data_IF_774113492335
#
_entry.id   IF_774113492335
#
_cell.length_a   1.000
_cell.length_b   1.000
_cell.length_c   1.000
_cell.angle_alpha   90.00
_cell.angle_beta   90.00
_cell.angle_gamma   90.00
#
_symmetry.space_group_name_H-M   'P 1'
#
loop_
_entity.id
_entity.type
_entity.pdbx_description
1 polymer ?
#
# COMPACT_ATOMS: atom_id res chain seq x y z
N UNK A 1 -8.51 -14.52 -3.67
CA UNK A 1 -9.23 -15.55 -4.97
C UNK A 1 -10.54 -14.79 -6.00
N UNK A 2 -11.03 -13.58 -4.96
CA UNK A 2 -11.81 -12.77 -5.91
C UNK A 2 -11.59 -11.93 -6.66
N UNK A 3 -10.99 -11.16 -6.44
CA UNK A 3 -9.73 -10.56 -7.58
C UNK A 3 -8.80 -11.04 -8.89
N UNK A 4 -8.57 -12.40 -8.68
CA UNK A 4 -8.38 -13.68 -9.80
C UNK A 4 -9.56 -13.95 -10.50
N UNK A 5 -10.56 -14.59 -9.80
CA UNK A 5 -11.75 -14.54 -10.54
C UNK A 5 -12.26 -13.50 -11.27
N UNK A 6 -11.98 -12.00 -10.90
CA UNK A 6 -12.35 -11.13 -11.98
C UNK A 6 -11.55 -10.87 -12.46
N UNK A 7 -10.62 -10.74 -12.47
CA UNK A 7 -9.31 -10.51 -13.70
C UNK A 7 -9.55 -11.57 -14.24
N UNK A 8 -9.42 -12.95 -13.83
CA UNK A 8 -10.01 -13.45 -15.26
C UNK A 8 -11.39 -13.68 -16.00
N UNK A 9 -12.21 -13.07 -15.37
CA UNK A 9 -13.62 -12.74 -16.20
C UNK A 9 -13.50 -11.74 -17.43
N UNK A 10 -12.47 -10.38 -17.04
CA UNK A 10 -12.50 -9.35 -17.61
C UNK A 10 -11.13 -9.68 -18.61
N UNK A 11 -10.79 -11.12 -18.72
CA UNK A 11 -9.54 -12.06 -19.69
C UNK A 11 -10.07 -12.36 -20.55
N UNK A 12 -11.08 -12.75 -20.26
CA UNK A 12 -12.25 -13.78 -20.92
C UNK A 12 -13.23 -13.23 -21.84
N UNK A 13 -13.62 -11.96 -21.07
CA UNK A 13 -15.16 -11.84 -21.86
C UNK A 13 -15.01 -9.93 -22.14
N UNK A 14 -13.64 -9.33 -21.78
CA UNK A 14 -13.74 -7.57 -22.32
C UNK A 14 -13.36 -7.96 -23.63
N UNK A 15 -13.21 -8.33 -24.66
CA UNK A 15 -13.17 -8.48 -25.97
C UNK A 15 -14.66 -7.94 -26.18
N UNK A 16 -16.00 -8.48 -25.64
CA UNK A 16 -17.36 -8.26 -26.11
C UNK A 16 -16.98 -6.46 -25.28
N UNK A 17 -16.67 -6.04 -24.73
CA UNK A 17 -17.00 -4.72 -24.39
C UNK A 17 -15.50 -4.01 -25.07
N UNK A 18 -15.27 -4.01 -26.63
CA UNK A 18 -13.96 -4.05 -27.25
C UNK A 18 -13.15 -3.44 -26.74
N UNK A 19 -12.73 -3.85 -25.31
CA UNK A 19 -11.39 -3.89 -24.79
C UNK A 19 -10.78 -4.67 -25.05
N UNK A 20 -9.38 -4.70 -24.88
CA UNK A 20 -8.21 -5.42 -25.36
C UNK A 20 -7.29 -6.17 -23.67
N UNK A 21 -7.88 -7.50 -23.84
CA UNK A 21 -7.20 -8.60 -23.45
C UNK A 21 -5.91 -8.89 -23.10
N UNK A 22 -4.94 -8.33 -23.35
CA UNK A 22 -3.55 -8.55 -24.14
C UNK A 22 -2.95 -7.17 -22.91
N UNK A 23 -3.67 -6.23 -22.88
CA UNK A 23 -3.58 -5.00 -22.73
C UNK A 23 -4.00 -4.97 -20.94
N UNK A 24 -4.24 -5.23 -20.25
CA UNK A 24 -4.86 -5.25 -18.55
C UNK A 24 -3.67 -4.52 -17.41
N UNK A 25 -4.22 -3.32 -17.53
CA UNK A 25 -3.40 -2.67 -16.17
C UNK A 25 -4.26 -3.26 -14.84
N UNK A 26 -3.09 -3.03 -13.79
CA UNK A 26 -3.69 -3.41 -12.53
C UNK A 26 -3.71 -2.26 -11.49
N UNK A 27 -4.26 -1.10 -10.63
CA UNK A 27 -3.80 0.01 -10.43
C UNK A 27 -5.00 -0.10 -8.49
N UNK A 28 -3.91 0.40 -7.97
CA UNK A 28 -5.40 0.86 -7.00
C UNK A 28 -4.04 1.48 -6.04
N UNK A 29 -4.64 2.31 -4.73
CA UNK A 29 -3.92 2.43 -3.82
C UNK A 29 -3.89 1.45 -2.46
N UNK A 30 -3.17 1.92 -1.87
CA UNK A 30 -2.44 1.01 -0.29
C UNK A 30 -2.73 -0.42 -0.58
N UNK A 31 -3.81 -1.26 0.61
CA UNK A 31 -4.00 -2.49 -0.07
C UNK A 31 -4.24 -3.18 -1.54
N UNK A 32 -4.86 -2.28 -1.86
CA UNK A 32 -4.85 -2.29 -3.70
C UNK A 32 -3.85 -2.75 -4.34
N UNK A 33 -2.93 -1.44 -4.24
CA UNK A 33 -1.51 -1.74 -4.34
C UNK A 33 -0.54 -3.15 -4.42
N UNK A 34 -0.67 -3.31 -3.34
CA UNK A 34 -0.66 -4.69 -2.55
C UNK A 34 -1.20 -5.49 -3.22
N UNK A 35 -2.27 -5.89 -3.28
CA UNK A 35 -3.02 -6.77 -3.87
C UNK A 35 -2.53 -6.79 -5.62
N UNK A 36 -2.55 -5.83 -6.06
CA UNK A 36 -1.97 -5.82 -7.59
C UNK A 36 -0.73 -6.32 -7.78
N UNK A 37 0.30 -6.49 -6.71
CA UNK A 37 1.77 -6.97 -6.64
C UNK A 37 1.55 -8.05 -6.05
N UNK A 38 0.46 -8.64 -5.68
CA UNK A 38 0.90 -9.70 -5.25
C UNK A 38 -0.26 -10.83 -6.41
N UNK A 39 -1.62 -10.31 -7.37
CA UNK A 39 -1.91 -10.39 -8.18
C UNK A 39 -0.90 -10.90 -9.76
N UNK A 40 -0.03 -9.87 -9.56
CA UNK A 40 0.66 -9.96 -10.95
C UNK A 40 2.01 -11.39 -11.14
N UNK A 41 2.10 -11.42 -9.73
CA UNK A 41 3.06 -12.90 -9.70
C UNK A 41 2.26 -14.07 -9.33
N UNK A 42 1.23 -14.33 -9.07
CA UNK A 42 0.05 -15.16 -8.99
C UNK A 42 0.68 -16.05 -10.18
N UNK A 43 0.54 -17.31 -10.08
CA UNK A 43 1.28 -18.36 -11.37
C UNK A 43 -0.54 -18.22 -12.54
N UNK A 44 -1.83 -18.29 -12.14
CA UNK A 44 -3.11 -18.09 -12.39
C UNK A 44 -3.23 -16.54 -12.91
N UNK A 45 -2.54 -15.21 -13.02
CA UNK A 45 -3.07 -14.52 -13.11
C UNK A 45 -1.73 -13.72 -13.61
N UNK A 46 -0.69 -14.05 -13.54
CA UNK A 46 0.43 -13.30 -13.91
C UNK A 46 0.66 -13.00 -15.31
N UNK A 47 0.07 -14.36 -16.37
CA UNK A 47 0.18 -14.06 -17.86
C UNK A 47 -1.25 -13.10 -17.91
N UNK A 48 -2.02 -12.86 -17.32
CA UNK A 48 -3.12 -11.14 -17.59
C UNK A 48 -2.63 -10.19 -17.76
N UNK A 49 -1.93 -10.00 -16.19
CA UNK A 49 -1.68 -8.37 -15.57
C UNK A 49 0.08 -8.35 -16.66
N UNK A 50 -0.23 -7.35 -17.46
CA UNK A 50 0.35 -6.29 -18.67
C UNK A 50 1.32 -5.53 -17.87
N UNK A 51 0.15 -4.62 -16.83
CA UNK A 51 1.10 -3.20 -16.68
C UNK A 51 0.54 -3.27 -14.98
N UNK A 52 1.18 -2.72 -14.18
CA UNK A 52 0.74 -1.99 -12.77
C UNK A 52 1.09 -1.12 -12.10
N UNK A 53 0.29 -0.73 -11.67
CA UNK A 53 0.53 0.98 -11.11
C UNK A 53 -0.29 0.77 -9.86
N UNK A 54 1.21 1.20 -8.87
CA UNK A 54 1.09 1.11 -7.13
C UNK A 54 1.17 2.37 -6.52
N UNK A 55 -0.18 2.72 -5.82
CA UNK A 55 0.03 4.20 -5.20
C UNK A 55 0.31 3.91 -3.51
N UNK A 56 1.28 4.12 -3.22
CA UNK A 56 1.48 4.44 -1.46
C UNK A 56 0.96 2.72 -0.92
N UNK A 57 1.68 1.65 -1.76
CA UNK A 57 1.66 0.31 -1.29
C UNK A 57 2.68 -0.97 -2.08
N UNK A 58 2.43 -1.82 -1.65
CA UNK A 58 3.72 -2.51 -2.04
C UNK A 58 3.27 -4.23 -1.46
N UNK A 59 3.36 -5.18 -2.22
CA UNK A 59 3.27 -6.76 -2.00
C UNK A 59 4.27 -6.89 -0.45
N UNK A 60 5.72 -5.87 -0.83
CA UNK A 60 6.64 -6.49 0.10
C UNK A 60 6.34 -5.50 1.66
N UNK A 61 5.04 -5.02 1.83
CA UNK A 61 4.96 -4.06 3.02
C UNK A 61 4.57 -5.76 3.70
N UNK A 62 4.95 -5.59 4.82
CA UNK A 62 4.66 -6.28 6.03
C UNK A 62 3.58 -6.29 6.24
N UNK A 63 2.19 -4.82 6.29
CA UNK A 63 1.00 -5.13 6.61
C UNK A 63 0.27 -5.98 4.86
N UNK A 64 1.14 -6.18 4.00
CA UNK A 64 0.60 -6.54 2.63
C UNK A 64 0.20 -8.53 2.75
N UNK A 65 1.14 -8.82 3.35
CA UNK A 65 0.88 -10.39 3.58
C UNK A 65 1.00 -11.15 4.99
N UNK A 66 0.11 -11.83 5.74
CA UNK A 66 1.08 -12.62 6.98
C UNK A 66 1.73 -13.75 6.38
N UNK A 67 2.66 -14.04 6.54
CA UNK A 67 3.96 -15.09 6.36
C UNK A 67 3.61 -16.39 7.61
N UNK A 68 3.71 -15.61 9.04
CA UNK A 68 3.68 -16.73 10.04
C UNK A 68 2.64 -17.27 10.42
N UNK A 69 2.26 -18.77 9.58
CA UNK A 69 0.47 -19.34 10.33
C UNK A 69 0.62 -19.88 11.65
N UNK A 70 1.07 -18.81 12.51
CA UNK A 70 0.45 -19.15 14.01
C UNK A 70 0.08 -18.06 14.19
N UNK A 71 0.85 -17.14 13.80
CA UNK A 71 -0.11 -15.80 13.88
C UNK A 71 -1.48 -15.88 13.25
N UNK A 72 -1.56 -16.53 11.90
CA UNK A 72 -3.12 -16.35 11.22
C UNK A 72 -3.57 -17.06 11.93
N UNK A 73 -3.46 -18.41 12.76
CA UNK A 73 -3.98 -19.58 13.61
C UNK A 73 -4.28 -18.80 15.27
N UNK A 74 -3.76 -17.71 15.62
CA UNK A 74 -3.99 -17.41 17.15
C UNK A 74 -4.76 -16.47 16.24
N UNK A 75 -5.05 -15.26 15.34
CA UNK A 75 -6.03 -14.22 15.33
C UNK A 75 -7.04 -15.07 14.88
N UNK A 76 -7.34 -16.21 14.75
CA UNK A 76 -8.25 -16.93 13.85
C UNK A 76 -9.34 -17.35 15.41
N UNK A 77 -8.60 -18.08 16.20
CA UNK A 77 -9.01 -18.34 17.17
C UNK A 77 -9.87 -17.44 18.46
N UNK A 78 -8.60 -16.21 18.63
CA UNK A 78 -9.19 -15.42 19.44
C UNK A 78 -10.40 -14.60 19.06
N UNK A 79 -10.62 -14.39 17.50
CA UNK A 79 -11.99 -13.78 17.10
C UNK A 79 -12.69 -15.14 17.11
N UNK A 80 -12.69 -16.30 17.08
CA UNK A 80 -13.81 -17.52 17.15
C UNK A 80 -14.16 -16.96 19.04
N UNK A 81 -13.03 -17.09 19.71
CA UNK A 81 -13.66 -17.12 21.36
C UNK A 81 -13.82 -16.02 21.56
N UNK A 82 -13.82 -14.89 21.07
CA UNK A 82 -14.65 -12.86 21.12
C UNK A 82 -15.76 -13.35 21.04
N UNK A 83 -16.74 -14.32 19.87
CA UNK A 83 -17.84 -14.40 19.05
C UNK A 83 -18.21 -15.84 19.78
N UNK A 84 -17.49 -16.12 21.32
CA UNK A 84 -18.29 -17.71 21.60
C UNK A 84 -18.39 -18.90 21.33
N UNK A 85 -17.85 -19.28 19.92
CA UNK A 85 -17.25 -20.26 19.34
C UNK A 85 -16.31 -21.70 19.94
N UNK A 86 -16.28 -22.46 19.81
CA UNK A 86 -15.91 -23.21 20.33
C UNK A 86 -14.85 -23.44 19.65
N UNK A 87 -13.47 -23.57 20.23
CA UNK A 87 -11.95 -23.68 19.85
C UNK A 87 -11.32 -25.44 19.61
N UNK A 88 -12.42 -26.08 19.76
CA UNK A 88 -11.63 -27.73 20.11
C UNK A 88 -11.09 -28.57 18.93
N UNK A 89 -11.93 -28.18 17.45
CA UNK A 89 -11.46 -28.00 16.53
C UNK A 89 -11.74 -27.66 15.46
N UNK A 90 -10.95 -27.04 14.37
CA UNK A 90 -10.72 -25.62 13.29
C UNK A 90 -12.39 -25.52 12.61
N UNK A 91 -13.14 -27.34 12.33
CA UNK A 91 -14.09 -27.53 11.99
C UNK A 91 -15.56 -26.76 12.14
N UNK A 92 -15.87 -27.17 13.43
CA UNK A 92 -16.57 -27.14 14.64
C UNK A 92 -16.50 -24.98 14.59
N UNK A 93 -15.07 -24.71 14.81
CA UNK A 93 -14.71 -23.58 15.17
C UNK A 93 -15.42 -22.47 13.20
N UNK A 94 -15.57 -22.74 12.80
CA UNK A 94 -15.09 -22.05 11.20
C UNK A 94 -17.01 -22.75 11.04
N UNK A 95 -17.55 -23.70 11.27
CA UNK A 95 -19.17 -23.97 11.25
C UNK A 95 -20.12 -22.89 12.45
N UNK A 96 -19.40 -23.01 13.59
CA UNK A 96 -19.95 -22.05 14.97
C UNK A 96 -19.61 -20.53 14.06
N UNK A 97 -18.73 -20.30 13.41
CA UNK A 97 -18.39 -18.81 12.73
C UNK A 97 -19.46 -18.21 11.67
N UNK A 98 -19.85 -19.48 10.94
CA UNK A 98 -20.86 -19.30 9.47
C UNK A 98 -22.45 -19.12 10.37
N UNK A 99 -22.74 -19.34 11.31
CA UNK A 99 -23.71 -19.18 12.05
C UNK A 99 -24.00 -18.00 12.61
N UNK A 100 -23.25 -17.06 12.70
CA UNK A 100 -22.85 -16.03 12.99
C UNK A 100 -23.62 -14.83 11.87
N UNK A 101 -24.21 -13.46 12.69
CA UNK A 101 -25.15 -12.55 11.89
C UNK A 101 -23.35 -11.98 10.77
N UNK A 102 -23.49 -11.14 10.10
CA UNK A 102 -22.53 -10.63 9.15
C UNK A 102 -22.22 -9.70 10.02
N UNK A 103 -23.40 -8.68 10.70
CA UNK A 103 -22.88 -7.36 11.74
C UNK A 103 -22.09 -7.94 13.13
N UNK A 104 -22.57 -9.58 13.41
CA UNK A 104 -21.77 -9.39 14.46
C UNK A 104 -20.03 -10.03 14.45
N UNK A 105 -19.88 -10.53 13.18
CA UNK A 105 -18.92 -11.15 12.19
C UNK A 105 -17.84 -9.54 12.32
N UNK A 106 -18.64 -8.33 11.08
CA UNK A 106 -18.07 -7.29 11.09
C UNK A 106 -17.66 -6.40 12.07
N UNK A 107 -18.43 -6.52 13.21
CA UNK A 107 -18.27 -5.32 14.41
C UNK A 107 -17.61 -6.03 15.31
N UNK A 108 -17.29 -7.15 15.41
CA UNK A 108 -16.02 -7.96 16.62
C UNK A 108 -14.93 -7.20 16.71
N UNK A 109 -14.45 -6.84 17.86
CA UNK A 109 -13.19 -5.90 18.04
C UNK A 109 -11.93 -6.81 18.09
N UNK A 110 -11.25 -6.34 17.10
CA UNK A 110 -9.62 -7.32 17.84
C UNK A 110 -9.10 -6.76 18.76
N UNK A 111 -8.33 -7.33 19.37
CA UNK A 111 -7.23 -6.52 20.93
C UNK A 111 -6.07 -6.09 19.73
N UNK A 112 -6.03 -4.94 20.35
CA UNK A 112 -4.42 -4.20 19.72
C UNK A 112 -3.32 -5.24 19.44
N UNK A 113 -3.40 -6.41 20.54
CA UNK A 113 -2.54 -7.39 20.24
C UNK A 113 -1.81 -8.23 18.60
N UNK A 114 -3.01 -8.00 18.35
CA UNK A 114 -3.18 -9.29 16.86
C UNK A 114 -2.50 -8.69 15.55
N UNK A 115 -2.00 -6.62 15.57
CA UNK A 115 -1.73 -6.29 14.43
C UNK A 115 -2.50 -5.34 13.45
N UNK A 116 -1.67 -4.66 12.86
CA UNK A 116 -2.31 -3.59 12.21
C UNK A 116 -3.58 -4.03 11.47
N UNK A 117 -3.26 -4.81 10.52
CA UNK A 117 -4.32 -5.57 9.51
C UNK A 117 -4.57 -6.95 10.17
N UNK A 118 -5.64 -7.43 11.00
CA UNK A 118 -5.62 -9.14 11.65
C UNK A 118 -6.45 -9.87 10.46
N UNK A 119 -6.92 -9.34 9.25
CA UNK A 119 -7.25 -9.76 8.34
C UNK A 119 -6.80 -9.43 7.06
N UNK A 120 -5.94 -10.24 6.36
CA UNK A 120 -5.53 -9.67 5.13
C UNK A 120 -4.91 -11.17 4.35
N UNK A 121 -4.54 -11.25 3.37
CA UNK A 121 -3.41 -12.15 2.55
C UNK A 121 -2.78 -12.85 3.34
N UNK A 122 -2.52 -14.16 3.08
CA UNK A 122 -1.68 -14.99 4.01
C UNK A 122 -1.01 -15.84 3.36
N UNK A 123 -0.07 -16.00 3.54
CA UNK A 123 0.70 -17.49 2.92
C UNK A 123 0.48 -18.85 3.01
N UNK A 124 -0.31 -19.14 1.73
CA UNK A 124 -1.51 -20.30 2.31
C UNK A 124 -0.63 -21.60 1.74
N UNK A 125 0.28 -21.81 1.37
CA UNK A 125 1.14 -23.07 1.28
C UNK A 125 0.55 -24.23 2.19
N UNK A 126 0.63 -24.24 3.76
CA UNK A 126 0.32 -24.93 4.31
C UNK A 126 -0.78 -24.94 4.99
N UNK A 127 -2.35 -24.55 4.67
CA UNK A 127 -3.11 -24.85 4.92
C UNK A 127 -4.32 -25.82 4.64
N UNK A 128 -4.47 -26.66 5.20
CA UNK A 128 -6.02 -27.47 4.59
C UNK A 128 -6.85 -27.17 3.47
N UNK A 129 -6.82 -27.38 2.46
CA UNK A 129 -8.30 -26.80 1.23
C UNK A 129 -9.32 -27.46 1.21
N UNK A 130 -10.35 -27.25 0.80
CA UNK A 130 -11.43 -28.31 0.13
C UNK A 130 -11.04 -29.33 -0.81
N UNK A 131 -11.04 -30.25 -0.48
CA UNK A 131 -10.89 -31.13 -1.63
C UNK A 131 -11.24 -31.24 -3.12
N UNK A 132 -11.37 -31.78 -4.16
CA UNK A 132 -11.40 -32.06 -5.63
C UNK A 132 -12.97 -32.11 -5.35
N UNK A 133 -14.02 -31.41 -6.47
CA UNK A 133 -15.17 -31.65 -6.57
C UNK A 133 -15.93 -30.98 -5.33
N UNK A 134 -15.51 -30.46 -4.31
CA UNK A 134 -16.39 -28.95 -3.25
C UNK A 134 -17.24 -28.44 -3.88
N UNK A 135 -16.39 -27.83 -4.84
CA UNK A 135 -17.25 -26.82 -5.79
C UNK A 135 -17.15 -26.65 -7.31
N UNK A 136 -18.00 -26.86 -8.33
CA UNK A 136 -18.19 -27.39 -9.40
C UNK A 136 -17.18 -26.33 -10.32
N UNK A 137 -16.12 -27.25 -10.94
CA UNK A 137 -15.19 -26.62 -11.83
C UNK A 137 -13.68 -26.30 -10.89
N UNK A 138 -13.82 -26.64 -9.50
CA UNK A 138 -12.30 -26.15 -8.92
C UNK A 138 -12.12 -27.24 -8.19
N UNK A 139 -10.93 -27.64 -8.26
CA UNK A 139 -9.77 -28.73 -7.37
C UNK A 139 -9.00 -27.64 -6.68
N UNK A 140 -8.39 -28.78 -5.66
CA UNK A 140 -7.71 -28.26 -4.38
C UNK A 140 -6.63 -27.42 -4.46
N UNK A 141 -5.60 -27.52 -5.74
CA UNK A 141 -4.82 -26.54 -6.62
C UNK A 141 -5.50 -25.20 -6.23
N UNK A 142 -7.04 -24.74 -6.76
CA UNK A 142 -7.17 -23.76 -7.18
C UNK A 142 -7.58 -22.64 -5.68
N UNK A 143 -7.83 -23.39 -4.65
CA UNK A 143 -7.90 -23.01 -3.78
C UNK A 143 -6.77 -22.30 -2.67
N UNK A 144 -5.46 -22.40 -3.32
CA UNK A 144 -4.36 -22.05 -3.14
C UNK A 144 -3.98 -20.43 -3.80
N UNK A 145 -3.81 -19.45 -3.14
CA UNK A 145 -3.31 -18.00 -4.06
C UNK A 145 -2.05 -18.06 -3.68
N UNK A 146 -1.13 -18.58 -2.53
CA UNK A 146 0.37 -17.80 -2.32
C UNK A 146 1.20 -19.22 -2.33
N UNK A 147 1.99 -19.43 -3.83
CA UNK A 147 2.18 -20.50 -3.75
C UNK A 147 3.77 -20.52 -3.10
N UNK A 148 4.32 -19.50 -3.26
CA UNK A 148 5.75 -18.96 -2.78
C UNK A 148 5.51 -17.07 -2.31
N UNK A 149 6.32 -16.83 -1.23
CA UNK A 149 6.94 -15.47 -1.01
C UNK A 149 6.43 -14.59 -2.21
N UNK A 150 6.21 -13.63 -2.36
CA UNK A 150 6.30 -12.46 -3.76
C UNK A 150 7.51 -11.86 -4.04
N UNK A 151 8.03 -11.76 -2.99
CA UNK A 151 10.10 -11.57 -2.97
C UNK A 151 10.66 -12.31 -3.57
N UNK A 152 10.41 -13.65 -3.16
CA UNK A 152 10.81 -15.05 -3.95
C UNK A 152 10.44 -15.47 -5.48
N UNK A 153 9.42 -14.45 -5.79
CA UNK A 153 8.59 -15.13 -7.31
C UNK A 153 9.07 -13.78 -7.78
N UNK A 154 9.51 -12.62 -7.63
CA UNK A 154 9.90 -11.36 -8.74
C UNK A 154 11.54 -11.58 -8.57
N UNK A 155 12.64 -12.33 -7.82
CA UNK A 155 13.94 -12.44 -8.34
C UNK A 155 14.05 -13.68 -9.33
N UNK A 156 12.89 -14.79 -9.46
CA UNK A 156 12.15 -15.38 -10.18
C UNK A 156 11.91 -15.57 -11.52
N UNK A 157 11.83 -13.64 -11.95
CA UNK A 157 11.14 -13.39 -13.10
C UNK A 157 9.77 -14.29 -13.24
N UNK A 158 9.21 -14.43 -12.27
CA UNK A 158 7.58 -15.22 -12.28
C UNK A 158 6.59 -14.32 -12.56
N UNK A 159 6.75 -13.44 -13.51
CA UNK A 159 5.38 -12.61 -13.81
C UNK A 159 5.67 -12.81 -15.64
N UNK A 160 4.40 -11.70 -15.91
CA UNK A 160 4.38 -11.47 -17.58
C UNK A 160 5.44 -10.69 -17.77
N UNK A 161 6.40 -11.22 -18.81
CA UNK A 161 7.80 -10.92 -19.65
C UNK A 161 8.01 -9.25 -19.89
N UNK A 162 6.83 -8.60 -20.60
CA UNK A 162 6.39 -7.70 -20.98
C UNK A 162 5.76 -6.36 -19.90
N UNK A 163 6.06 -6.75 -18.53
CA UNK A 163 5.35 -6.08 -17.56
C UNK A 163 6.29 -4.78 -17.57
N UNK A 164 5.25 -3.80 -17.14
CA UNK A 164 5.60 -2.15 -16.95
C UNK A 164 5.23 -2.08 -15.81
N UNK A 165 6.05 -1.10 -14.85
CA UNK A 165 5.63 -0.83 -13.98
C UNK A 165 5.52 0.42 -12.82
N UNK A 166 4.64 1.20 -12.33
CA UNK A 166 4.62 2.36 -12.04
C UNK A 166 4.31 2.28 -10.87
N UNK A 167 4.90 3.49 -9.71
CA UNK A 167 5.22 2.92 -8.32
C UNK A 167 4.92 4.62 -7.87
N UNK A 168 4.14 5.03 -6.81
CA UNK A 168 3.85 6.13 -5.99
C UNK A 168 4.26 6.18 -4.58
N UNK A 169 4.37 6.95 -4.02
CA UNK A 169 4.31 7.58 -2.58
C UNK A 169 3.94 8.81 -2.11
N UNK A 170 3.49 8.99 -1.04
CA UNK A 170 3.19 10.65 -0.43
C UNK A 170 4.11 10.80 0.87
N UNK A 171 5.10 12.29 0.54
CA UNK A 171 5.76 12.37 1.83
C UNK A 171 5.21 12.41 3.21
N UNK A 172 3.82 12.14 2.96
CA UNK A 172 3.76 12.44 4.53
C UNK A 172 2.66 10.80 5.00
N UNK A 173 2.76 9.69 4.34
CA UNK A 173 1.82 8.96 4.33
C UNK A 173 1.56 8.21 5.73
N UNK A 174 1.79 8.56 6.43
CA UNK A 174 1.49 7.91 8.32
C UNK A 174 1.42 9.35 8.75
N UNK A 175 0.94 10.22 8.32
CA UNK A 175 0.02 11.56 8.89
C UNK A 175 -1.24 10.95 9.43
N UNK A 176 -1.85 9.97 9.25
CA UNK A 176 -3.27 9.68 8.95
C UNK A 176 -3.32 9.06 10.70
N UNK A 177 -2.21 8.44 11.28
CA UNK A 177 -1.70 7.64 12.61
C UNK A 177 -2.12 8.93 13.39
N UNK A 178 -1.15 9.67 13.10
CA UNK A 178 -1.53 11.14 13.81
C UNK A 178 -2.97 12.16 14.38
N UNK A 179 -4.12 12.34 12.70
CA UNK A 179 -4.63 12.78 12.91
C UNK A 179 -5.80 12.07 13.07
N UNK A 180 -6.22 10.80 13.26
CA UNK A 180 -7.09 10.54 13.16
C UNK A 180 -7.39 9.58 14.91
N UNK A 181 -6.00 9.86 15.48
CA UNK A 181 -6.09 9.42 16.79
C UNK A 181 -6.74 10.32 18.02
N UNK A 182 -7.72 10.31 18.30
CA UNK A 182 -8.61 11.07 18.85
C UNK A 182 -8.27 11.67 20.35
N UNK A 183 -7.13 10.71 20.87
CA UNK A 183 -6.39 11.04 22.02
C UNK A 183 -5.00 12.40 21.99
N UNK A 184 -5.15 12.26 20.44
CA UNK A 184 -4.05 13.41 20.27
C UNK A 184 -4.75 15.05 19.76
N UNK A 185 -6.07 15.14 19.40
CA UNK A 185 -6.75 15.50 19.15
C UNK A 185 -7.15 16.93 20.30
N UNK A 186 -7.31 18.33 20.09
CA UNK A 186 -7.24 18.90 18.71
C UNK A 186 -5.76 19.29 17.79
N UNK A 187 -4.84 18.89 19.10
CA UNK A 187 -3.48 19.69 19.10
C UNK A 187 -2.43 19.07 18.27
N UNK A 188 -2.80 17.76 18.18
CA UNK A 188 -2.07 16.58 17.25
C UNK A 188 -0.51 17.04 17.77
N UNK A 189 -0.12 16.94 18.97
CA UNK A 189 0.84 17.09 19.15
C UNK A 189 1.69 16.12 19.86
N UNK A 190 3.10 15.47 19.33
CA UNK A 190 3.77 14.42 19.91
C UNK A 190 4.76 14.82 21.07
N UNK A 191 4.80 14.43 22.02
CA UNK A 191 6.09 14.16 22.82
C UNK A 191 7.00 12.98 22.67
N UNK A 192 8.25 13.24 23.68
CA UNK A 192 9.02 11.85 23.95
C UNK A 192 8.37 10.73 24.25
N UNK A 193 7.81 10.57 25.27
CA UNK A 193 6.92 9.47 25.80
C UNK A 193 6.39 9.03 24.85
N UNK A 194 5.35 9.59 24.35
CA UNK A 194 4.51 9.05 23.24
C UNK A 194 5.12 8.44 22.18
N UNK A 195 6.50 9.09 21.66
CA UNK A 195 6.80 8.35 20.85
C UNK A 195 7.40 7.41 21.01
N UNK A 196 8.45 6.99 22.11
CA UNK A 196 8.71 6.10 22.52
C UNK A 196 7.49 4.97 22.99
N UNK A 197 6.57 5.10 23.35
CA UNK A 197 5.55 4.10 24.10
C UNK A 197 4.90 3.41 22.43
N UNK A 198 4.63 4.53 21.56
CA UNK A 198 4.58 4.03 19.68
C UNK A 198 5.88 2.95 19.41
N UNK A 199 7.15 3.06 19.30
CA UNK A 199 8.29 2.80 19.25
C UNK A 199 7.88 0.97 19.93
N UNK A 200 7.74 1.29 21.03
CA UNK A 200 7.73 -0.25 21.67
C UNK A 200 6.54 -1.32 21.28
N UNK A 201 5.64 -0.31 21.22
CA UNK A 201 4.60 -1.57 20.10
C UNK A 201 4.93 -1.80 19.12
N UNK A 202 5.33 -0.96 18.31
CA UNK A 202 5.78 -1.59 17.12
C UNK A 202 6.76 -2.56 17.23
N UNK A 203 7.64 -2.19 17.88
CA UNK A 203 9.05 -3.27 18.15
C UNK A 203 8.01 -4.48 18.30
N UNK A 204 7.37 -4.74 19.16
CA UNK A 204 6.68 -5.53 20.07
C UNK A 204 5.66 -6.38 18.91
N UNK A 205 5.24 -5.73 17.96
CA UNK A 205 4.52 -6.72 17.16
C UNK A 205 4.87 -6.80 15.98
N UNK A 206 6.46 -6.78 15.45
CA UNK A 206 7.36 -7.29 14.03
C UNK A 206 7.96 -8.09 14.73
N UNK A 207 8.06 -8.86 16.31
CA UNK A 207 8.34 -9.72 16.79
C UNK A 207 10.14 -10.02 16.65
N UNK A 208 10.43 -8.45 16.16
CA UNK A 208 12.24 -8.40 16.90
C UNK A 208 12.61 -9.19 17.94
N UNK A 209 12.93 -10.16 17.89
CA UNK A 209 12.39 -11.03 19.45
C UNK A 209 13.80 -11.08 20.14
N UNK A 210 14.97 -11.24 19.15
CA UNK A 210 16.17 -11.02 19.72
C UNK A 210 17.08 -10.56 20.15
N UNK A 211 16.92 -9.00 19.67
CA UNK A 211 17.34 -7.75 20.75
C UNK A 211 16.16 -6.71 20.68
N UNK A 212 15.34 -6.28 21.45
CA UNK A 212 14.45 -5.74 21.27
C UNK A 212 15.06 -4.05 21.71
N UNK A 213 15.39 -3.89 22.53
CA UNK A 213 16.20 -2.78 22.74
C UNK A 213 17.39 -2.15 22.13
N UNK A 214 18.14 -2.99 21.39
CA UNK A 214 18.74 -2.98 20.29
C UNK A 214 18.16 -2.08 19.16
N UNK A 215 17.52 -2.88 18.96
CA UNK A 215 16.25 -2.19 17.73
C UNK A 215 15.15 -0.65 17.92
N UNK A 216 15.15 -0.53 19.42
CA UNK A 216 14.53 0.35 19.94
C UNK A 216 15.48 1.88 19.55
N UNK A 217 16.74 1.19 20.19
CA UNK A 217 18.16 2.18 20.14
C UNK A 217 18.31 2.86 18.85
N UNK A 218 18.47 2.10 17.72
CA UNK A 218 18.96 1.71 16.35
C UNK A 218 17.70 2.84 15.69
N UNK A 219 16.10 2.41 16.18
CA UNK A 219 15.02 2.95 15.41
C UNK A 219 14.87 5.18 16.18
N UNK A 220 14.87 4.38 17.42
CA UNK A 220 14.88 6.12 17.92
C UNK A 220 16.04 6.84 17.48
N UNK A 221 17.64 6.02 17.26
CA UNK A 221 18.56 6.96 16.68
C UNK A 221 18.30 7.76 15.43
N UNK A 222 17.65 7.10 14.66
CA UNK A 222 17.35 7.30 13.31
C UNK A 222 16.76 8.30 13.22
N UNK A 223 15.41 8.47 13.69
CA UNK A 223 14.35 8.88 13.50
C UNK A 223 14.03 9.93 15.46
N UNK A 224 15.23 10.34 15.50
CA UNK A 224 15.46 11.72 16.25
C UNK A 224 16.22 12.70 16.00
N UNK A 225 15.33 14.04 15.56
CA UNK A 225 15.89 15.02 15.25
C UNK A 225 16.65 16.02 15.77
N UNK A 226 18.13 15.69 15.83
CA UNK A 226 19.45 15.40 16.62
C UNK A 226 19.53 17.04 17.00
N UNK A 227 19.55 18.20 16.17
CA UNK A 227 19.38 19.57 16.29
C UNK A 227 18.66 20.13 17.25
N UNK A 228 17.27 19.17 17.46
CA UNK A 228 16.52 19.82 18.62
C UNK A 228 15.55 18.72 19.14
N UNK A 229 16.03 18.00 19.99
CA UNK A 229 15.65 16.61 20.28
C UNK A 229 14.52 16.25 20.91
N UNK A 230 14.11 17.52 22.03
CA UNK A 230 12.46 17.74 22.37
C UNK A 230 11.62 18.70 22.06
N UNK A 231 11.79 19.09 20.14
CA UNK A 231 10.76 20.05 20.03
C UNK A 231 9.32 18.83 19.17
N UNK A 232 8.71 19.43 19.94
CA UNK A 232 7.10 18.73 19.81
C UNK A 232 7.20 18.54 18.30
N UNK A 233 7.01 19.78 17.27
CA UNK A 233 7.12 20.00 15.63
C UNK A 233 7.81 18.79 15.48
N UNK A 234 9.25 18.39 15.54
CA UNK A 234 10.20 17.90 14.59
C UNK A 234 9.75 16.51 15.70
N UNK A 235 9.10 15.91 16.89
CA UNK A 235 8.84 15.04 17.04
C UNK A 235 7.95 14.22 16.76
N UNK A 236 6.62 14.86 15.73
CA UNK A 236 5.77 14.93 15.25
C UNK A 236 6.50 14.50 14.09
N UNK A 237 7.19 14.80 12.93
CA UNK A 237 7.56 14.56 11.65
C UNK A 237 7.92 13.10 11.75
N UNK A 238 9.15 13.33 12.48
CA UNK A 238 10.17 11.89 12.67
C UNK A 238 9.38 11.10 12.83
N UNK A 239 7.98 10.98 13.77
CA UNK A 239 6.76 9.83 13.65
C UNK A 239 6.19 9.95 12.45
N UNK A 240 5.91 10.37 11.83
CA UNK A 240 5.34 10.35 10.42
C UNK A 240 6.22 9.80 9.65
N UNK A 241 7.54 10.15 9.23
CA UNK A 241 8.62 9.71 8.87
C UNK A 241 9.08 8.20 9.07
N UNK A 242 9.09 7.67 10.19
CA UNK A 242 9.27 6.67 10.84
C UNK A 242 7.96 5.54 10.23
N UNK A 243 6.98 6.23 10.32
CA UNK A 243 5.86 4.89 9.98
C UNK A 243 5.99 5.20 8.29
N UNK A 244 6.01 6.43 7.76
CA UNK A 244 5.46 6.40 6.52
C UNK A 244 6.91 5.68 5.53
N UNK A 245 8.18 5.95 6.28
CA UNK A 245 9.69 4.61 5.56
C UNK A 245 9.03 3.36 6.40
N UNK A 246 8.92 2.83 7.26
CA UNK A 246 8.11 1.82 7.59
C UNK A 246 7.09 0.82 6.44
N UNK A 247 6.28 1.67 6.71
CA UNK A 247 4.73 1.40 6.07
C UNK A 247 4.95 1.07 4.72
N UNK A 248 5.24 1.89 3.80
CA UNK A 248 4.98 2.65 2.88
C UNK A 248 6.12 2.73 1.58
N UNK A 249 7.44 3.46 1.87
CA UNK A 249 8.43 4.16 1.67
C UNK A 249 9.02 3.07 0.98
N UNK A 250 9.37 1.98 2.21
CA UNK A 250 10.82 0.77 2.62
C UNK A 250 10.19 -0.19 1.50
N UNK A 251 9.14 -0.06 1.71
CA UNK A 251 8.54 -1.94 0.60
C UNK A 251 8.36 -1.38 -0.67
N UNK A 252 8.19 -0.25 -1.04
CA UNK A 252 7.96 0.25 -2.24
C UNK A 252 8.96 0.43 -3.34
N UNK A 253 10.21 0.76 -2.48
CA UNK A 253 11.35 1.08 -2.44
C UNK A 253 12.27 -0.15 -3.46
N UNK A 254 11.87 -1.24 -1.85
CA UNK A 254 12.26 -2.65 -2.16
C UNK A 254 11.83 -3.11 -3.40
N UNK A 255 10.05 -2.93 -3.78
CA UNK A 255 10.19 -3.68 -4.94
C UNK A 255 10.65 -3.02 -6.08
N UNK A 256 10.85 -1.65 -6.29
CA UNK A 256 11.36 -1.28 -7.35
C UNK A 256 12.82 -1.47 -7.47
N UNK A 257 13.45 -1.92 -6.60
CA UNK A 257 15.01 -2.68 -6.75
C UNK A 257 14.83 -3.89 -7.49
N UNK A 258 14.13 -4.17 -7.24
CA UNK A 258 13.94 -5.76 -7.52
C UNK A 258 13.58 -6.22 -8.71
N UNK A 259 12.04 -5.05 -9.30
CA UNK A 259 12.07 -5.29 -10.49
C UNK A 259 12.56 -5.06 -11.44
N UNK A 260 13.57 -3.69 -11.14
CA UNK A 260 14.78 -2.68 -12.32
C UNK A 260 15.94 -3.81 -12.12
N UNK A 261 16.31 -4.68 -11.09
CA UNK A 261 16.96 -5.74 -11.16
C UNK A 261 16.13 -7.04 -12.26
N UNK A 262 15.22 -6.99 -12.55
CA UNK A 262 14.66 -8.13 -13.71
C UNK A 262 14.70 -7.63 -14.88
N UNK A 263 15.03 -5.92 -14.87
CA UNK A 263 15.04 -5.51 -16.44
C UNK A 263 13.67 -4.95 -16.70
N UNK A 264 12.66 -5.09 -15.68
CA UNK A 264 11.56 -4.10 -16.00
C UNK A 264 11.56 -2.86 -15.75
N UNK A 265 10.84 -2.28 -17.06
CA UNK A 265 10.79 -0.97 -16.69
C UNK A 265 9.80 -0.05 -16.05
N UNK A 266 10.50 0.48 -14.97
CA UNK A 266 9.83 1.26 -13.56
C UNK A 266 9.61 2.44 -13.47
N UNK A 267 8.55 3.08 -13.56
CA UNK A 267 8.27 4.52 -13.40
C UNK A 267 8.23 5.18 -12.10
N UNK A 268 8.55 6.25 -11.39
CA UNK A 268 8.14 6.66 -9.90
C UNK A 268 7.51 7.95 -9.74
N UNK A 269 6.87 7.98 -8.72
CA UNK A 269 6.44 9.75 -8.69
C UNK A 269 6.87 9.22 -6.86
N UNK A 270 6.97 10.71 -6.49
CA UNK A 270 6.89 10.83 -4.98
C UNK A 270 6.02 12.58 -5.03
N UNK A 271 4.83 12.16 -4.67
CA UNK A 271 3.70 13.45 -4.01
C UNK A 271 4.37 14.35 -2.62
N UNK A 272 4.82 15.35 -3.16
CA UNK A 272 4.77 16.46 -2.64
C UNK A 272 4.39 17.86 -2.81
N UNK A 273 2.84 17.20 -3.20
CA UNK A 273 1.67 18.20 -3.46
C UNK A 273 0.24 17.88 -3.04
N UNK A 274 0.08 18.71 -2.80
CA UNK A 274 -1.51 18.76 -2.40
C UNK A 274 -2.86 19.51 -2.75
N UNK A 275 -3.90 19.20 -2.22
CA UNK A 275 -5.33 19.91 -3.52
C UNK A 275 -4.76 20.96 -1.82
N UNK A 276 -4.48 22.11 -2.90
CA UNK A 276 -4.35 23.44 -2.25
C UNK A 276 -5.45 24.12 -1.46
N UNK A 277 -6.68 23.94 -2.31
CA UNK A 277 -7.90 24.00 -1.13
C UNK A 277 -8.28 23.77 -0.20
N UNK A 278 -7.84 22.65 0.39
CA UNK A 278 -8.10 21.69 1.46
C UNK A 278 -7.38 22.54 2.26
N UNK A 279 -5.97 23.35 2.64
CA UNK A 279 -5.78 24.33 3.54
C UNK A 279 -5.39 23.54 4.61
N UNK A 280 -4.87 22.18 4.50
CA UNK A 280 -4.24 21.52 5.42
C UNK A 280 -2.88 22.08 5.99
N UNK A 281 -2.82 21.89 7.46
CA UNK A 281 -1.51 22.38 7.90
C UNK A 281 -0.04 21.76 7.15
N UNK A 282 0.95 21.99 7.07
CA UNK A 282 1.77 21.61 6.68
C UNK A 282 2.59 20.23 7.17
N UNK A 283 2.50 19.86 8.67
CA UNK A 283 2.92 18.77 9.18
C UNK A 283 1.66 17.56 8.03
N UNK A 284 0.56 17.90 7.67
CA UNK A 284 -0.30 16.69 6.81
C UNK A 284 -1.32 17.31 5.51
N UNK A 285 -0.23 18.05 5.09
CA UNK A 285 -0.30 18.45 4.26
C UNK A 285 -0.24 17.45 2.60
N UNK A 286 0.76 16.60 3.14
CA UNK A 286 1.16 15.53 1.79
C UNK A 286 0.30 14.08 2.37
N UNK A 287 -1.12 13.84 2.91
CA UNK A 287 -1.04 12.62 3.69
C UNK A 287 -1.41 11.55 2.69
N UNK A 288 -1.28 9.94 3.28
CA UNK A 288 -1.96 9.17 2.46
C UNK A 288 -3.12 9.07 1.36
N UNK A 289 -3.22 8.58 0.06
CA UNK A 289 -4.42 8.06 -0.57
C UNK A 289 -5.02 9.51 -0.99
N UNK A 290 -4.39 11.22 -1.15
CA UNK A 290 -4.42 12.16 -1.34
C UNK A 290 -4.34 12.36 -3.07
N UNK A 291 -3.88 11.76 -3.34
CA UNK A 291 -3.59 11.69 -4.98
C UNK A 291 -4.94 10.74 -5.75
N UNK A 292 -5.92 9.92 -4.91
CA UNK A 292 -7.03 10.08 -5.42
C UNK A 292 -8.11 11.00 -5.86
N UNK A 293 -8.17 12.24 -4.96
CA UNK A 293 -8.54 13.34 -5.49
C UNK A 293 -8.25 13.78 -6.66
N UNK A 294 -7.02 13.64 -6.99
CA UNK A 294 -6.28 14.19 -8.59
C UNK A 294 -6.84 12.74 -9.33
N UNK A 295 -7.13 11.68 -9.45
CA UNK A 295 -7.21 10.87 -9.98
C UNK A 295 -8.57 10.80 -10.81
N UNK A 296 -9.36 10.58 -9.45
CA UNK A 296 -10.95 11.03 -10.43
C UNK A 296 -11.53 12.11 -10.94
N UNK A 297 -10.83 12.64 -10.85
CA UNK A 297 -11.14 14.11 -11.53
C UNK A 297 -11.59 15.27 -10.56
N UNK A 298 -12.26 15.50 -9.42
CA UNK A 298 -11.77 15.37 -8.31
C UNK A 298 -12.16 17.49 -8.89
N UNK A 299 -11.21 17.69 -9.01
CA UNK A 299 -11.06 19.50 -8.82
C UNK A 299 -12.06 19.70 -10.48
N UNK A 300 -12.26 19.26 -11.17
CA UNK A 300 -13.33 19.42 -12.33
C UNK A 300 -15.00 18.67 -11.94
N UNK A 301 -15.35 18.00 -10.71
CA UNK A 301 -16.45 18.05 -10.39
C UNK A 301 -17.44 18.77 -9.39
N UNK A 302 -18.93 18.76 -9.24
CA UNK A 302 -19.46 19.46 -8.40
C UNK A 302 -19.07 18.78 -7.23
N UNK A 303 -19.46 19.81 -6.05
CA UNK A 303 -19.17 19.53 -4.59
C UNK A 303 -19.98 18.48 -4.34
N UNK A 304 -21.58 18.45 -4.52
CA UNK A 304 -22.29 17.34 -4.00
C UNK A 304 -21.71 15.81 -4.72
N UNK A 305 -20.69 15.63 -5.32
CA UNK A 305 -20.52 14.12 -5.44
C UNK A 305 -19.54 13.48 -4.27
N UNK A 306 -19.34 15.07 -3.04
CA UNK A 306 -18.14 14.33 -2.33
C UNK A 306 -19.23 14.06 -0.69
N UNK A 307 -18.40 13.38 -0.32
CA UNK A 307 -19.09 13.47 1.55
C UNK A 307 -18.88 15.05 1.87
N UNK A 308 -19.94 15.26 2.31
CA UNK A 308 -20.48 16.64 3.31
C UNK A 308 -19.41 16.83 4.08
N UNK A 309 -19.19 15.83 5.11
CA UNK A 309 -18.07 15.83 6.12
C UNK A 309 -16.41 16.59 5.59
N UNK A 310 -16.35 16.21 3.97
CA UNK A 310 -15.40 17.14 3.50
C UNK A 310 -15.07 18.45 3.69
N UNK A 311 -16.83 19.23 3.76
CA UNK A 311 -16.87 20.69 3.68
C UNK A 311 -15.60 21.24 2.48
N UNK A 312 -16.28 20.49 1.12
CA UNK A 312 -15.45 21.57 -0.44
C UNK A 312 -16.66 22.11 -0.85
N UNK A 313 -16.43 23.58 -1.20
CA UNK A 313 -16.89 24.22 -1.50
C UNK A 313 -16.55 24.49 -3.41
N UNK A 314 -17.74 24.80 -4.30
CA UNK A 314 -17.68 24.77 -5.93
C UNK A 314 -16.38 25.53 -5.65
N UNK A 315 -15.95 26.86 -5.56
CA UNK A 315 -14.94 27.72 -6.10
C UNK A 315 -13.58 27.25 -5.35
N UNK A 316 -13.70 26.64 -4.63
CA UNK A 316 -12.28 25.83 -3.72
C UNK A 316 -10.99 25.27 -4.70
N UNK A 317 -11.21 24.94 -5.74
CA UNK A 317 -10.43 24.10 -6.80
C UNK A 317 -9.30 25.07 -7.42
N UNK A 318 -7.91 25.41 -6.97
CA UNK A 318 -7.27 25.97 -7.88
C UNK A 318 -7.11 25.25 -9.24
N UNK A 319 -6.76 25.87 -10.25
CA UNK A 319 -5.65 25.93 -11.28
C UNK A 319 -4.55 24.59 -11.29
N UNK A 320 -3.92 24.88 -10.32
CA UNK A 320 -2.67 24.15 -10.12
C UNK A 320 -3.58 22.26 -9.75
N UNK A 321 -4.45 22.66 -8.86
CA UNK A 321 -5.41 21.37 -8.79
C UNK A 321 -5.84 20.80 -9.94
N UNK A 322 -6.50 21.81 -10.88
CA UNK A 322 -7.16 20.90 -11.83
C UNK A 322 -5.76 20.18 -13.05
N UNK A 323 -4.38 21.25 -13.21
CA UNK A 323 -3.27 20.81 -13.79
C UNK A 323 -3.35 19.48 -13.09
N UNK A 324 -2.63 19.27 -12.10
CA UNK A 324 -2.53 17.95 -11.29
C UNK A 324 -3.32 16.98 -11.64
N UNK A 325 -4.66 16.85 -11.19
CA UNK A 325 -5.48 16.45 -11.52
C UNK A 325 -5.47 15.72 -13.15
N UNK A 326 -5.72 16.68 -13.93
CA UNK A 326 -5.57 16.31 -15.65
C UNK A 326 -4.08 15.61 -15.62
N UNK A 327 -2.73 15.80 -14.98
CA UNK A 327 -1.92 14.96 -15.03
C UNK A 327 -1.67 14.01 -14.99
N UNK A 328 -2.57 13.31 -14.14
CA UNK A 328 -2.67 12.44 -13.46
C UNK A 328 -3.47 11.41 -13.96
N UNK A 329 -4.87 12.24 -14.56
CA UNK A 329 -5.75 11.16 -15.22
C UNK A 329 -4.77 11.12 -16.60
N UNK A 330 -4.15 11.79 -17.22
CA UNK A 330 -3.92 11.79 -18.70
C UNK A 330 -2.27 10.66 -18.33
N UNK A 331 -1.95 10.60 -17.64
CA UNK A 331 -0.20 9.91 -17.43
C UNK A 331 -1.05 8.24 -16.97
N UNK A 332 -2.08 8.42 -16.20
CA UNK A 332 -2.07 6.83 -16.00
C UNK A 332 -2.93 6.11 -17.05
N UNK A 333 -3.83 7.05 -17.82
CA UNK A 333 -4.09 6.29 -19.10
C UNK A 333 -3.25 6.63 -20.38
N UNK A 334 -2.14 7.22 -19.74
CA UNK A 334 -1.02 6.70 -21.23
C UNK A 334 0.03 5.37 -20.47
N UNK A 335 0.23 5.40 -19.37
CA UNK A 335 0.48 4.54 -18.94
C UNK A 335 -0.06 2.64 -19.38
N UNK A 336 -1.46 2.81 -18.62
CA UNK A 336 -2.12 1.89 -19.01
C UNK A 336 -2.63 2.00 -20.34
N UNK A 337 -2.05 2.05 -21.73
CA UNK A 337 -2.31 1.81 -23.38
C UNK A 337 -0.76 1.80 -23.58
N UNK A 338 -0.02 2.66 -23.31
CA UNK A 338 1.53 2.36 -24.26
C UNK A 338 2.53 1.36 -22.86
N UNK A 339 2.67 1.65 -21.84
CA UNK A 339 3.69 1.33 -20.61
C UNK A 339 4.65 2.12 -20.53
N UNK A 340 4.44 3.45 -20.51
CA UNK A 340 4.65 4.83 -20.48
C UNK A 340 3.74 5.97 -20.22
N UNK A 341 3.77 6.61 -18.83
CA UNK A 341 2.91 7.79 -18.92
C UNK A 341 3.27 9.31 -19.16
N UNK A 342 4.19 9.15 -19.85
CA UNK A 342 4.74 10.62 -20.81
C UNK A 342 4.92 10.16 -21.81
N UNK A 343 4.04 9.29 -22.88
CA UNK A 343 4.26 8.83 -23.82
C UNK A 343 3.85 9.79 -25.11
N UNK A 344 2.69 10.77 -24.63
CA UNK A 344 2.75 12.10 -25.54
C UNK A 344 3.22 13.51 -23.97
N UNK A 345 3.52 14.66 -24.64
CA UNK A 345 3.76 15.71 -23.43
C UNK A 345 2.57 15.88 -22.50
N UNK A 346 2.54 16.30 -21.74
CA UNK A 346 1.75 16.33 -20.46
C UNK A 346 2.21 17.83 -19.66
N UNK A 347 1.64 18.85 -19.91
CA UNK A 347 2.01 20.41 -19.17
C UNK A 347 3.72 20.03 -18.91
N UNK A 348 4.60 19.92 -19.64
CA UNK A 348 6.12 19.63 -19.85
C UNK A 348 6.42 18.85 -18.75
N UNK A 349 5.60 18.16 -17.83
CA UNK A 349 6.11 16.90 -17.10
C UNK A 349 6.06 15.85 -17.69
N UNK A 350 7.57 15.16 -17.49
CA UNK A 350 7.76 13.60 -18.21
C UNK A 350 7.92 12.67 -16.90
N UNK A 351 7.79 11.80 -17.05
CA UNK A 351 8.81 10.17 -16.35
C UNK A 351 9.62 9.79 -17.04
N UNK A 352 10.64 9.50 -15.88
CA UNK A 352 12.13 9.49 -16.61
C UNK A 352 11.87 7.05 -16.15
N UNK A 353 12.42 6.85 -16.79
CA UNK A 353 12.46 5.05 -16.36
C UNK A 353 13.67 4.83 -14.97
N UNK A 354 12.67 4.48 -14.07
CA UNK A 354 14.58 4.12 -13.06
C UNK A 354 14.81 3.33 -13.69
N UNK A 355 16.45 3.27 -12.77
CA UNK A 355 17.62 1.90 -13.42
C UNK A 355 18.49 1.47 -12.40
N UNK A 356 18.70 0.12 -12.80
CA UNK A 356 19.40 -0.63 -11.46
C UNK A 356 20.51 0.63 -11.12
N UNK A 357 21.08 0.87 -9.54
CA UNK A 357 21.80 2.11 -9.10
C UNK A 357 21.21 3.31 -9.15
N UNK A 358 20.32 3.78 -9.92
CA UNK A 358 20.09 5.25 -10.07
C UNK A 358 18.43 5.25 -10.54
N UNK A 359 17.90 5.43 -9.29
CA UNK A 359 16.09 5.13 -9.24
C UNK A 359 15.82 6.69 -9.10
N UNK A 360 15.50 7.30 -10.66
CA UNK A 360 14.95 8.31 -11.24
C UNK A 360 13.30 8.32 -10.63
N UNK A 361 12.92 9.25 -10.22
CA UNK A 361 11.47 9.33 -9.74
C UNK A 361 10.95 11.31 -10.44
N UNK A 362 10.32 11.51 -10.73
CA UNK A 362 8.62 12.41 -10.90
C UNK A 362 8.82 12.92 -9.16
N UNK A 363 9.43 14.12 -8.71
CA UNK A 363 9.11 15.23 -7.41
C UNK A 363 8.00 16.08 -7.80
N UNK A 364 6.55 15.36 -7.62
CA UNK A 364 5.46 16.33 -7.80
C UNK A 364 5.15 17.18 -6.84
N UNK A 365 5.59 18.48 -6.59
CA UNK A 365 5.27 19.50 -6.33
C UNK A 365 4.10 20.46 -6.97
N UNK A 366 4.15 21.70 -7.41
CA UNK A 366 3.47 22.40 -8.20
C UNK A 366 3.19 21.97 -9.77
N UNK A 367 2.39 22.41 -10.81
CA UNK A 367 2.44 22.10 -12.57
C UNK A 367 3.85 22.74 -12.84
N UNK A 368 4.30 23.53 -12.73
CA UNK A 368 5.60 24.19 -12.70
C UNK A 368 6.81 23.87 -12.27
N UNK A 369 7.00 23.57 -11.16
CA UNK A 369 8.14 23.21 -9.90
C UNK A 369 8.39 21.68 -10.01
N UNK A 370 7.54 21.00 -10.43
CA UNK A 370 8.15 19.54 -10.51
C UNK A 370 8.99 18.91 -11.13
N UNK A 371 9.90 18.19 -10.80
CA UNK A 371 11.26 17.83 -11.45
C UNK A 371 11.57 16.64 -11.44
N UNK A 372 12.67 15.97 -12.35
CA UNK A 372 13.28 14.74 -12.01
C UNK A 372 14.26 14.35 -11.06
N UNK A 373 14.19 13.88 -9.85
CA UNK A 373 15.14 13.53 -8.95
C UNK A 373 15.78 12.19 -9.05
N UNK A 374 16.64 12.22 -7.95
CA UNK A 374 17.05 10.87 -8.09
C UNK A 374 16.93 10.16 -6.08
N UNK A 375 16.95 8.89 -6.31
CA UNK A 375 17.22 8.05 -5.34
C UNK A 375 16.56 8.57 -3.93
N UNK A 376 15.06 8.53 -3.42
CA UNK A 376 14.61 8.97 -2.99
C UNK A 376 14.40 8.49 -1.86
N UNK A 377 14.92 9.06 -0.45
CA UNK A 377 15.18 8.35 1.24
C UNK A 377 15.77 7.00 1.05
N UNK A 378 16.91 6.88 0.29
CA UNK A 378 17.71 5.42 -0.25
C UNK A 378 18.35 5.34 1.07
N UNK A 379 19.02 6.24 2.22
CA UNK A 379 19.19 6.00 3.20
C UNK A 379 18.19 5.33 4.62
N UNK A 380 17.20 6.08 5.02
CA UNK A 380 16.03 5.26 5.36
C UNK A 380 15.71 4.46 4.93
N UNK A 381 15.56 3.84 3.66
CA UNK A 381 14.91 2.84 2.71
C UNK A 381 15.51 1.48 3.46
N UNK A 382 17.22 1.86 3.33
CA UNK A 382 18.00 0.83 3.25
C UNK A 382 18.24 0.46 4.99
N UNK A 383 17.75 1.21 5.74
CA UNK A 383 17.89 1.47 7.25
C UNK A 383 16.62 -0.26 7.44
N UNK A 384 15.56 0.28 6.93
CA UNK A 384 14.15 -0.67 7.28
C UNK A 384 15.04 -2.15 6.45
N UNK A 385 15.21 -2.29 5.19
CA UNK A 385 14.80 -3.71 4.03
C UNK A 385 16.89 -4.34 4.28
N UNK A 386 17.75 -3.45 4.97
CA UNK A 386 18.77 -4.16 5.08
C UNK A 386 19.43 -4.25 6.57
N UNK A 387 19.05 -2.71 7.18
CA UNK A 387 20.00 -3.03 8.53
C UNK A 387 19.29 -3.85 10.09
N UNK A 388 18.03 -3.28 9.72
CA UNK A 388 16.74 -4.03 10.35
C UNK A 388 16.04 -5.47 10.44
N UNK A 389 16.46 -5.93 9.29
CA UNK A 389 15.29 -7.23 8.77
C UNK A 389 15.31 -8.17 9.79
#
# INVERSE_FOLDING_TARGET
LDQAMALRWVYENIGSFNGDRESITLFGPDAGAASAGLLMVNPRTRSYVKRVIAQSGSALADWAMTMDKYKVQNTSRVFAQHLGCSLDNTYKMVDCLKQRGPFELANAKFTEKLGLIPWGPVYDQNFTVPRDNWFDSWHSKDWRFAIAPPEEQIRRAEFNGGLSYMAGVTTQEAAPYVYNNASLGPYYELDEKFFDEQLRALILRYNYTLNRDGVFRAIKYMYTYWPDPYNKTHIRQQFIDLLSDFLYRAPTGKMVKLLVEQGVPVYMYVMNTTVESLHLPEWRKYPHNIEHLFLTGAPFMDVEFFPSKMALQRTMWTENDRNISHFFMKAYSNFARFGNPTHTEILGLHFDVARNGILKYLNLNTTFNSTIEVNYRQKECAFWTMYLP
#
